data_IF_628886261346
#
_entry.id   IF_628886261346
#
_cell.length_a   1.000
_cell.length_b   1.000
_cell.length_c   1.000
_cell.angle_alpha   90.00
_cell.angle_beta   90.00
_cell.angle_gamma   90.00
#
_symmetry.space_group_name_H-M   'P 1'
#
loop_
_entity.id
_entity.type
_entity.pdbx_description
1 polymer ?
#
# COMPACT_ATOMS: atom_id res chain seq x y z
N UNK A 1 -0.22 17.41 -14.59
CA UNK A 1 0.82 16.96 -15.80
C UNK A 1 0.04 16.02 -16.61
N UNK A 2 0.06 15.99 -18.18
CA UNK A 2 -0.65 15.07 -18.56
C UNK A 2 0.22 14.02 -19.61
N UNK A 3 0.25 13.07 -19.67
CA UNK A 3 1.16 11.96 -20.46
C UNK A 3 0.33 11.35 -21.48
N UNK A 4 1.27 11.20 -22.12
CA UNK A 4 0.42 9.98 -23.32
C UNK A 4 0.97 9.11 -23.31
N UNK A 5 0.59 7.34 -23.44
CA UNK A 5 1.02 6.28 -22.94
C UNK A 5 0.41 5.69 -24.38
N UNK A 6 1.35 4.52 -24.40
CA UNK A 6 0.68 3.53 -25.58
C UNK A 6 0.52 1.98 -24.74
N UNK A 7 -0.90 1.61 -24.43
CA UNK A 7 -0.93 0.48 -24.25
C UNK A 7 -1.44 -0.77 -24.99
N UNK A 8 -1.61 -1.71 -24.28
CA UNK A 8 -1.93 -3.36 -24.88
C UNK A 8 -3.59 -2.95 -25.19
N UNK A 9 -4.42 -3.88 -26.09
CA UNK A 9 -6.06 -3.21 -25.84
C UNK A 9 -6.34 -4.05 -24.51
N UNK A 10 -5.72 -5.22 -23.88
CA UNK A 10 -6.66 -5.58 -22.95
C UNK A 10 -6.08 -5.09 -21.92
N UNK A 11 -4.88 -4.49 -21.45
CA UNK A 11 -4.53 -3.54 -20.63
C UNK A 11 -5.62 -2.11 -20.23
N UNK A 12 -5.74 -1.57 -21.50
CA UNK A 12 -7.37 -0.57 -21.56
C UNK A 12 -8.72 -1.09 -20.90
N UNK A 13 -9.19 -2.52 -21.38
CA UNK A 13 -10.15 -3.17 -21.21
C UNK A 13 -9.91 -3.31 -19.34
N UNK A 14 -8.77 -3.80 -18.75
CA UNK A 14 -8.72 -4.03 -17.50
C UNK A 14 -9.04 -2.54 -16.94
N UNK A 15 -8.24 -1.51 -16.73
CA UNK A 15 -8.32 -0.34 -16.66
C UNK A 15 -9.80 -0.01 -16.40
N UNK A 16 -10.46 -0.40 -17.20
CA UNK A 16 -11.97 0.01 -17.56
C UNK A 16 -12.66 -0.60 -16.53
N UNK A 17 -12.69 -1.70 -16.47
CA UNK A 17 -13.17 -2.63 -15.38
C UNK A 17 -13.19 -2.25 -14.35
N UNK A 18 -11.80 -2.27 -13.66
CA UNK A 18 -11.12 -1.47 -12.41
C UNK A 18 -11.75 -0.55 -12.33
N UNK A 19 -11.73 0.51 -13.22
CA UNK A 19 -12.31 1.74 -12.57
C UNK A 19 -14.06 1.70 -12.47
N UNK A 20 -14.76 0.96 -13.21
CA UNK A 20 -16.07 0.70 -12.79
C UNK A 20 -16.55 -0.07 -11.63
N UNK A 21 -15.61 -1.15 -11.23
CA UNK A 21 -15.90 -1.68 -9.93
C UNK A 21 -15.70 -1.49 -8.83
N UNK A 22 -14.31 -0.44 -9.13
CA UNK A 22 -14.07 0.61 -7.78
C UNK A 22 -14.89 1.96 -7.71
N UNK A 23 -14.80 1.85 -8.24
CA UNK A 23 -16.07 3.41 -8.92
C UNK A 23 -15.01 4.34 -9.30
N UNK A 24 -14.46 4.52 -9.54
CA UNK A 24 -13.02 4.95 -9.82
C UNK A 24 -13.20 6.02 -11.43
N UNK A 25 -13.14 7.54 -11.13
CA UNK A 25 -13.89 8.00 -12.94
C UNK A 25 -13.44 8.14 -13.86
N UNK A 26 -12.19 7.64 -13.38
CA UNK A 26 -11.36 7.91 -15.32
C UNK A 26 -9.75 6.51 -15.19
N UNK A 27 -9.79 6.46 -16.18
CA UNK A 27 -8.51 5.53 -16.55
C UNK A 27 -6.89 6.11 -15.88
N UNK A 28 -6.93 7.14 -15.75
CA UNK A 28 -5.96 8.27 -15.58
C UNK A 28 -6.07 8.05 -13.95
N UNK A 29 -7.03 7.91 -12.85
CA UNK A 29 -7.26 7.28 -11.71
C UNK A 29 -6.83 6.37 -11.27
N UNK A 30 -7.25 5.09 -12.23
CA UNK A 30 -6.36 3.71 -11.83
C UNK A 30 -5.36 3.85 -12.27
N UNK A 31 -4.27 4.16 -13.10
CA UNK A 31 -3.19 4.64 -12.88
C UNK A 31 -2.54 5.25 -11.45
N UNK A 32 -2.91 6.13 -11.64
CA UNK A 32 -2.44 6.72 -10.39
C UNK A 32 -2.21 5.77 -8.61
N UNK A 33 -4.08 5.06 -8.75
CA UNK A 33 -3.91 3.54 -7.70
C UNK A 33 -3.06 3.10 -7.95
N UNK A 34 -2.42 2.29 -9.27
CA UNK A 34 -1.45 1.47 -9.44
C UNK A 34 -0.29 1.81 -9.13
N UNK A 35 0.32 3.51 -9.36
CA UNK A 35 1.27 4.19 -8.77
C UNK A 35 1.56 3.95 -7.82
N UNK A 36 0.70 4.23 -6.92
CA UNK A 36 0.39 4.19 -5.32
C UNK A 36 1.07 2.99 -4.60
N UNK A 37 0.10 2.06 -5.35
CA UNK A 37 0.48 0.87 -4.78
C UNK A 37 2.03 0.50 -5.11
N UNK A 38 2.55 0.38 -6.52
CA UNK A 38 3.76 0.38 -7.01
C UNK A 38 4.74 0.78 -5.53
N UNK A 39 4.71 2.02 -5.42
CA UNK A 39 5.27 2.73 -4.21
C UNK A 39 5.34 2.16 -2.92
N UNK A 40 4.06 1.24 -2.30
CA UNK A 40 3.82 0.91 -1.54
C UNK A 40 4.57 -0.25 -1.22
N UNK A 41 4.43 -1.11 -2.40
CA UNK A 41 5.02 -2.76 -2.60
C UNK A 41 6.67 -2.52 -2.41
N UNK A 42 6.89 -1.35 -2.98
CA UNK A 42 8.36 -1.25 -2.79
C UNK A 42 8.98 -0.63 -1.07
N UNK A 43 8.36 -0.52 -0.14
CA UNK A 43 8.44 -0.73 1.41
C UNK A 43 8.16 -1.75 1.63
N UNK A 44 7.47 -3.07 1.24
CA UNK A 44 7.82 -4.20 2.26
C UNK A 44 9.15 -4.85 2.82
N UNK A 45 9.91 -4.92 2.09
CA UNK A 45 11.65 -4.88 2.32
C UNK A 45 11.85 -3.76 3.85
N UNK A 46 11.34 -2.60 3.39
CA UNK A 46 12.08 -1.86 4.43
C UNK A 46 11.25 -1.74 5.91
N UNK A 47 10.16 -2.34 5.81
CA UNK A 47 9.10 -2.72 6.80
C UNK A 47 9.15 -3.64 7.53
N UNK A 48 10.07 -5.40 6.97
CA UNK A 48 10.01 -6.40 7.38
C UNK A 48 11.07 -6.09 8.10
N UNK A 49 12.61 -5.00 7.66
CA UNK A 49 13.55 -4.54 8.01
C UNK A 49 13.13 -3.87 9.08
N UNK A 50 12.69 -3.08 9.56
CA UNK A 50 12.36 -2.70 10.50
C UNK A 50 11.88 -2.93 11.71
N UNK A 51 10.66 -4.45 11.18
CA UNK A 51 10.40 -5.33 12.40
C UNK A 51 11.29 -6.38 12.77
N UNK A 52 12.31 -6.57 11.64
CA UNK A 52 13.36 -7.24 12.33
C UNK A 52 14.49 -6.65 13.80
N UNK A 53 14.46 -5.43 13.39
CA UNK A 53 15.22 -4.99 14.29
C UNK A 53 14.88 -4.30 15.24
N UNK A 54 13.30 -4.12 15.25
CA UNK A 54 12.12 -4.19 16.20
C UNK A 54 12.12 -5.38 17.19
N UNK A 55 11.58 -6.28 16.51
CA UNK A 55 11.84 -7.43 17.55
C UNK A 55 13.71 -7.88 18.35
N UNK A 56 14.86 -7.54 17.63
CA UNK A 56 16.17 -7.18 18.10
C UNK A 56 16.12 -6.19 19.37
N UNK A 57 15.16 -5.21 19.23
CA UNK A 57 15.89 -4.73 20.31
C UNK A 57 15.13 -4.25 21.88
N UNK A 58 15.53 -4.05 22.57
CA UNK A 58 15.48 -4.30 24.26
C UNK A 58 13.96 -3.26 24.26
N UNK A 59 13.75 -2.21 23.07
CA UNK A 59 12.68 -1.21 22.76
C UNK A 59 11.67 -1.68 22.94
N UNK A 60 11.76 -3.16 22.14
CA UNK A 60 10.03 -4.01 21.73
C UNK A 60 9.76 -4.22 22.96
N UNK A 61 10.42 -5.62 23.55
CA UNK A 61 10.41 -5.41 24.76
C UNK A 61 9.15 -4.95 25.81
N UNK A 62 9.97 -3.53 25.89
CA UNK A 62 9.70 -2.97 26.90
C UNK A 62 8.27 -1.62 26.67
N UNK A 63 7.99 -2.08 25.28
CA UNK A 63 6.41 -1.41 24.72
C UNK A 63 5.66 -2.61 24.95
N UNK A 64 6.09 -3.96 24.79
CA UNK A 64 4.96 -4.98 24.71
C UNK A 64 3.71 -4.72 26.42
N UNK A 65 4.76 -4.28 27.32
CA UNK A 65 4.18 -4.33 28.74
C UNK A 65 2.99 -3.53 28.63
N UNK A 66 2.77 -2.63 28.20
CA UNK A 66 1.92 -1.09 27.89
C UNK A 66 0.48 -2.10 26.92
N UNK A 67 0.88 -2.74 26.28
CA UNK A 67 -0.20 -3.34 25.51
C UNK A 67 -1.66 -3.62 25.90
N UNK A 68 -1.71 -4.14 27.38
CA UNK A 68 -2.76 -4.30 28.47
C UNK A 68 -3.47 -2.86 29.08
N UNK A 69 -2.55 -1.99 29.03
CA UNK A 69 -2.68 -0.92 29.96
C UNK A 69 -4.24 -0.39 29.74
N UNK A 70 -5.04 0.24 30.03
CA UNK A 70 -6.30 0.78 30.25
C UNK A 70 -7.64 0.28 29.49
N UNK A 71 -7.43 -1.53 29.16
CA UNK A 71 -7.82 -2.57 28.61
C UNK A 71 -8.99 -3.15 29.93
N UNK A 72 -8.32 -2.88 31.45
CA UNK A 72 -9.49 -3.44 32.48
C UNK A 72 -10.84 -2.37 32.55
N UNK A 73 -11.73 -2.52 32.55
CA UNK A 73 -13.26 -2.22 32.54
C UNK A 73 -13.58 -0.93 33.63
#
# INVERSE_FOLDING_TARGET
MKLSISLAAEDIGFLDSYARSQGIGSRSGVVQAALRLLRTSALADDYASAWGEWDEDDDGEAWDRSVSDGLQP
#
